data_IF_917735078814
#
_entry.id   IF_917735078814
#
_cell.length_a   1.000
_cell.length_b   1.000
_cell.length_c   1.000
_cell.angle_alpha   90.00
_cell.angle_beta   90.00
_cell.angle_gamma   90.00
#
_symmetry.space_group_name_H-M   'P 1'
#
loop_
_entity.id
_entity.type
_entity.pdbx_description
1 polymer ?
#
# COMPACT_ATOMS: atom_id res chain seq x y z
N UNK A 1 3.50 15.24 16.65
CA UNK A 1 3.42 15.08 18.14
C UNK A 1 4.84 15.93 18.22
N UNK A 2 5.09 16.97 19.38
CA UNK A 2 6.46 17.68 20.08
C UNK A 2 7.30 16.75 20.44
N UNK A 3 7.10 15.86 20.86
CA UNK A 3 7.37 14.82 21.49
C UNK A 3 8.66 13.52 21.12
N UNK A 4 7.75 13.20 19.66
CA UNK A 4 8.18 12.29 19.10
C UNK A 4 9.83 11.84 19.29
N UNK A 5 10.23 10.96 19.24
CA UNK A 5 11.77 10.99 19.17
C UNK A 5 12.98 11.67 20.27
N UNK A 6 12.22 12.76 21.25
CA UNK A 6 12.93 12.58 22.22
C UNK A 6 12.87 11.72 23.52
N UNK A 7 13.95 12.20 24.48
CA UNK A 7 14.03 10.98 25.90
C UNK A 7 12.58 11.69 26.59
N UNK A 8 11.83 10.72 27.75
CA UNK A 8 11.50 11.34 28.67
C UNK A 8 12.59 11.38 29.67
N UNK A 9 11.25 11.68 31.06
CA UNK A 9 12.44 12.14 32.33
C UNK A 9 13.30 10.50 32.68
N UNK A 10 13.08 9.34 32.40
CA UNK A 10 13.84 8.00 32.19
C UNK A 10 14.71 7.79 32.15
N UNK A 11 14.57 8.90 30.79
CA UNK A 11 15.63 8.13 29.78
C UNK A 11 14.92 7.50 28.46
N UNK A 12 13.85 7.28 28.68
CA UNK A 12 13.09 6.27 27.22
C UNK A 12 12.83 6.79 25.98
N UNK A 13 12.73 6.65 24.97
CA UNK A 13 12.26 7.64 23.67
C UNK A 13 11.07 7.64 23.34
N UNK A 14 10.69 8.70 22.93
CA UNK A 14 9.38 8.70 22.69
C UNK A 14 8.78 8.03 21.04
N UNK A 15 8.79 6.91 20.66
CA UNK A 15 8.48 6.10 19.74
C UNK A 15 6.95 5.97 19.24
N UNK A 16 7.46 5.81 17.79
CA UNK A 16 6.01 6.09 16.83
C UNK A 16 5.71 4.39 16.87
N UNK A 17 4.06 4.32 16.06
CA UNK A 17 3.95 3.67 15.90
C UNK A 17 2.84 3.98 14.43
N UNK A 18 3.33 3.61 13.54
CA UNK A 18 3.00 3.57 12.19
C UNK A 18 2.50 2.30 11.49
N UNK A 19 1.31 3.27 10.70
CA UNK A 19 0.15 2.26 9.92
C UNK A 19 0.48 2.40 8.25
N UNK A 20 0.00 1.52 7.62
CA UNK A 20 0.15 1.98 6.18
C UNK A 20 -1.11 0.85 5.91
N UNK A 21 -2.49 1.17 4.95
CA UNK A 21 -3.07 0.73 4.00
C UNK A 21 -2.57 0.63 2.46
N UNK A 22 -2.96 -0.76 2.04
CA UNK A 22 -2.87 -0.88 0.38
C UNK A 22 -1.34 -0.32 0.19
N UNK A 23 -0.69 0.61 -1.07
CA UNK A 23 0.11 1.42 -1.36
C UNK A 23 0.92 1.95 -0.20
N UNK A 24 0.00 2.41 0.90
CA UNK A 24 0.68 3.02 2.24
C UNK A 24 1.56 1.97 3.19
N UNK A 25 1.43 0.86 3.16
CA UNK A 25 2.36 -0.56 3.33
C UNK A 25 3.69 -0.23 2.98
N UNK A 26 3.73 0.27 1.52
CA UNK A 26 5.16 0.30 0.96
C UNK A 26 5.71 1.68 1.69
N UNK A 27 4.66 2.79 1.30
CA UNK A 27 5.25 4.07 2.33
C UNK A 27 5.84 3.98 3.26
N UNK A 28 4.97 3.06 4.43
CA UNK A 28 5.62 3.48 5.89
C UNK A 28 6.86 2.34 5.79
N UNK A 29 7.12 1.18 4.97
CA UNK A 29 8.43 0.83 4.77
C UNK A 29 9.25 1.38 4.35
N UNK A 30 9.49 2.01 3.56
CA UNK A 30 10.10 3.03 2.91
C UNK A 30 10.28 4.43 3.92
N UNK A 31 9.51 4.81 4.70
CA UNK A 31 9.71 5.60 5.98
C UNK A 31 10.60 4.88 7.09
N UNK A 32 10.41 4.17 7.86
CA UNK A 32 11.48 2.91 8.17
C UNK A 32 12.56 2.61 7.79
N UNK A 33 12.70 2.66 6.55
CA UNK A 33 14.25 2.46 5.93
C UNK A 33 14.66 3.94 6.02
N UNK A 34 14.35 4.44 5.63
CA UNK A 34 15.07 5.84 5.63
C UNK A 34 15.12 6.34 7.48
N UNK A 35 14.38 6.09 8.07
CA UNK A 35 14.71 6.58 9.07
C UNK A 35 15.60 6.13 9.95
N UNK A 36 15.57 4.25 9.89
CA UNK A 36 16.65 3.68 10.32
C UNK A 36 17.90 3.64 9.51
N UNK A 37 18.18 3.75 8.39
CA UNK A 37 18.96 3.59 7.54
C UNK A 37 19.56 4.70 6.76
N UNK A 38 18.71 5.84 6.44
CA UNK A 38 18.89 6.27 5.28
C UNK A 38 18.96 6.19 4.15
N UNK A 39 19.08 7.35 3.16
CA UNK A 39 19.20 7.15 1.76
C UNK A 39 20.99 7.74 1.47
N UNK A 40 21.85 6.94 1.54
CA UNK A 40 22.94 7.85 1.04
C UNK A 40 22.88 8.02 -0.22
N UNK A 41 22.87 8.14 -1.67
CA UNK A 41 22.77 8.13 -2.52
C UNK A 41 22.22 9.87 -2.90
N UNK A 42 20.98 9.94 -1.89
CA UNK A 42 20.48 11.01 -1.94
C UNK A 42 21.39 11.69 -1.29
N UNK A 43 21.78 11.77 -0.15
CA UNK A 43 23.21 12.33 1.02
C UNK A 43 24.16 12.90 -0.41
N UNK A 44 24.76 11.62 -0.90
CA UNK A 44 25.93 11.90 -1.87
C UNK A 44 25.78 13.11 -2.72
N UNK A 45 24.29 13.01 -3.33
CA UNK A 45 23.43 13.96 -4.71
C UNK A 45 22.96 15.60 -4.41
N UNK A 46 22.91 15.41 -2.68
CA UNK A 46 22.64 16.56 -2.65
C UNK A 46 22.95 17.38 -1.31
N UNK A 47 23.35 18.92 -1.91
CA UNK A 47 24.12 19.99 -1.31
C UNK A 47 23.69 20.05 0.13
N UNK A 48 24.91 20.12 1.26
CA UNK A 48 25.22 19.49 2.82
C UNK A 48 23.96 20.46 3.28
N UNK A 49 23.51 21.95 2.70
CA UNK A 49 22.69 22.90 3.52
C UNK A 49 21.38 22.03 3.19
N UNK A 50 21.01 21.47 1.94
CA UNK A 50 19.70 21.29 1.70
C UNK A 50 19.74 19.66 1.50
N UNK A 51 20.05 19.33 2.61
CA UNK A 51 19.97 17.75 3.16
C UNK A 51 19.09 17.22 4.33
N UNK A 52 17.65 17.08 4.02
CA UNK A 52 16.82 16.36 4.84
C UNK A 52 17.38 15.53 6.08
N UNK A 53 17.23 15.80 7.10
CA UNK A 53 17.27 14.83 8.12
C UNK A 53 16.94 13.64 8.30
N UNK A 54 15.70 13.53 7.31
CA UNK A 54 15.17 12.26 6.88
C UNK A 54 16.61 11.37 5.99
N UNK A 55 17.22 11.72 5.37
CA UNK A 55 17.90 11.00 4.75
C UNK A 55 18.99 10.42 5.20
N UNK A 56 19.38 10.92 6.42
CA UNK A 56 20.65 10.62 7.13
C UNK A 56 20.58 9.24 8.53
N UNK A 57 19.41 8.35 8.32
CA UNK A 57 19.26 7.33 8.87
C UNK A 57 19.56 7.95 10.56
N UNK A 58 20.18 6.65 11.46
CA UNK A 58 20.36 6.49 12.69
C UNK A 58 19.03 6.67 13.30
N UNK A 59 18.09 6.64 13.22
CA UNK A 59 16.67 6.98 13.88
C UNK A 59 16.03 5.51 13.67
N UNK A 60 16.38 4.79 13.88
CA UNK A 60 15.76 3.15 13.89
C UNK A 60 14.78 2.94 14.86
N UNK A 61 15.43 3.09 16.42
CA UNK A 61 14.79 3.36 17.55
C UNK A 61 13.53 4.39 18.10
N UNK A 62 13.47 5.44 17.01
CA UNK A 62 12.18 6.12 17.04
C UNK A 62 11.12 5.94 16.50
N UNK A 63 11.15 4.35 16.08
CA UNK A 63 9.56 3.81 15.60
C UNK A 63 9.39 2.01 16.70
N UNK A 64 8.30 2.03 17.03
CA UNK A 64 8.19 1.31 17.71
C UNK A 64 7.83 0.05 17.05
N UNK A 65 7.01 0.68 16.50
CA UNK A 65 6.08 -0.56 14.98
C UNK A 65 5.71 -0.11 13.55
N UNK A 66 5.90 -1.01 12.82
CA UNK A 66 5.26 -0.81 11.28
C UNK A 66 4.22 -1.55 11.16
N UNK A 67 2.91 -1.19 11.28
CA UNK A 67 1.94 -2.32 10.40
C UNK A 67 1.24 -2.03 9.20
N UNK A 68 1.65 -2.94 8.14
CA UNK A 68 0.70 -2.72 6.92
C UNK A 68 -0.38 -3.95 6.79
N UNK A 69 -1.38 -3.27 6.51
CA UNK A 69 -2.98 -3.24 5.74
C UNK A 69 -3.10 -3.92 4.77
N UNK A 70 -3.35 -4.70 4.37
CA UNK A 70 -3.49 -5.21 2.77
C UNK A 70 -2.32 -4.20 1.91
N UNK A 71 -1.61 -4.08 2.10
CA UNK A 71 -0.05 -3.70 1.42
C UNK A 71 0.72 -4.93 0.98
N UNK A 72 0.51 -4.72 -0.48
CA UNK A 72 0.93 -5.69 -1.60
C UNK A 72 2.82 -5.93 -1.66
N UNK A 73 3.26 -6.37 -0.73
CA UNK A 73 4.85 -6.15 -0.78
C UNK A 73 5.41 -6.64 -1.65
N UNK A 74 4.95 -8.10 -2.51
CA UNK A 74 5.34 -8.26 -3.73
C UNK A 74 4.60 -7.77 -4.77
N UNK A 75 4.03 -6.89 -4.88
CA UNK A 75 2.99 -6.28 -5.74
C UNK A 75 1.82 -7.15 -5.99
N UNK A 76 1.17 -6.41 -7.33
CA UNK A 76 -0.26 -7.29 -7.44
C UNK A 76 -0.41 -7.74 -9.08
N UNK A 77 -0.77 -8.55 -8.85
CA UNK A 77 -0.70 -9.59 -10.34
C UNK A 77 -1.89 -8.80 -11.17
N UNK A 78 -3.04 -8.12 -10.48
CA UNK A 78 -4.19 -6.83 -11.26
C UNK A 78 -3.04 -5.99 -12.12
N UNK A 79 -1.87 -5.36 -12.13
CA UNK A 79 -1.08 -4.50 -12.62
C UNK A 79 -0.80 -4.85 -14.20
N UNK A 80 -0.40 -6.16 -14.48
CA UNK A 80 0.03 -6.68 -15.65
C UNK A 80 -1.64 -7.06 -16.04
N UNK A 81 -2.42 -7.65 -15.97
CA UNK A 81 -3.74 -7.23 -16.12
C UNK A 81 -4.87 -6.48 -16.96
N UNK A 82 -4.36 -5.24 -16.18
CA UNK A 82 -4.91 -4.29 -16.62
C UNK A 82 -4.13 -3.42 -17.40
N UNK A 83 -2.66 -3.66 -17.24
CA UNK A 83 -1.88 -2.58 -18.07
C UNK A 83 -2.26 -2.65 -19.49
N UNK A 84 -2.69 -3.12 -20.59
CA UNK A 84 -3.14 -3.27 -22.06
C UNK A 84 -4.32 -2.00 -21.94
N UNK A 85 -5.55 -2.50 -20.78
CA UNK A 85 -6.02 -1.41 -20.90
C UNK A 85 -5.93 0.28 -20.12
N UNK A 86 -5.08 0.26 -19.70
CA UNK A 86 -4.61 1.09 -18.64
C UNK A 86 -4.26 2.53 -19.56
N UNK A 87 -4.18 2.49 -20.44
CA UNK A 87 -4.26 3.83 -21.04
C UNK A 87 -5.75 4.72 -21.39
N UNK A 88 -6.77 3.80 -21.74
CA UNK A 88 -8.30 4.17 -21.89
C UNK A 88 -8.68 4.70 -20.35
N UNK A 89 -7.95 3.35 -19.82
CA UNK A 89 -8.59 3.48 -18.23
C UNK A 89 -8.52 4.79 -17.44
N UNK A 90 -7.02 4.79 -17.86
CA UNK A 90 -6.30 6.45 -17.20
C UNK A 90 -7.21 7.34 -18.04
N UNK A 91 -7.42 7.12 -19.34
CA UNK A 91 -8.11 8.54 -19.61
C UNK A 91 -9.96 8.66 -18.87
N UNK A 92 -10.57 7.26 -19.14
CA UNK A 92 -11.70 7.71 -18.13
C UNK A 92 -12.19 7.55 -16.76
N UNK A 93 -11.28 7.58 -15.99
CA UNK A 93 -11.24 7.78 -14.25
C UNK A 93 -10.60 8.78 -14.23
N UNK A 94 -9.66 9.59 -15.29
CA UNK A 94 -8.78 10.55 -15.34
C UNK A 94 -9.78 11.50 -15.64
N UNK A 95 -10.59 11.55 -16.43
CA UNK A 95 -11.48 12.69 -16.85
C UNK A 95 -13.06 12.33 -16.31
N UNK A 96 -13.67 11.57 -15.99
CA UNK A 96 -14.66 11.01 -14.94
C UNK A 96 -14.74 11.57 -13.72
N UNK A 97 -13.87 10.84 -13.11
CA UNK A 97 -13.36 10.96 -11.71
C UNK A 97 -12.97 12.68 -11.36
N UNK A 98 -12.35 12.74 -12.51
CA UNK A 98 -11.62 14.76 -11.87
C UNK A 98 -12.53 15.38 -12.43
N UNK A 99 -13.38 15.21 -13.67
CA UNK A 99 -14.73 16.33 -14.04
C UNK A 99 -15.66 16.14 -12.70
N UNK A 100 -16.54 14.66 -12.57
CA UNK A 100 -17.30 14.58 -11.71
C UNK A 100 -16.85 15.29 -10.07
N UNK A 101 -15.82 14.87 -9.43
CA UNK A 101 -15.41 15.33 -8.45
C UNK A 101 -14.96 16.47 -8.28
N UNK A 102 -14.63 17.44 -8.80
CA UNK A 102 -13.99 18.96 -9.82
C UNK A 102 -15.75 19.65 -9.21
N UNK A 103 -16.51 19.20 -9.60
CA UNK A 103 -17.95 19.96 -9.09
C UNK A 103 -18.82 19.15 -7.82
N UNK A 104 -18.39 18.58 -7.58
CA UNK A 104 -19.21 18.18 -6.06
C UNK A 104 -18.39 18.77 -4.95
N UNK A 105 -19.20 19.02 -3.46
CA UNK A 105 -18.64 19.17 -2.64
C UNK A 105 -17.58 18.09 -2.09
N UNK A 106 -17.05 17.19 -2.83
CA UNK A 106 -16.14 16.13 -2.31
C UNK A 106 -14.72 16.79 -2.61
N UNK A 107 -14.90 17.57 -3.81
CA UNK A 107 -13.51 18.40 -3.63
C UNK A 107 -13.14 19.10 -2.79
N UNK A 108 -13.95 19.27 -1.36
CA UNK A 108 -13.59 20.35 -0.22
C UNK A 108 -12.96 19.20 0.74
N UNK A 109 -12.78 17.58 0.58
CA UNK A 109 -12.34 16.81 1.42
C UNK A 109 -11.02 16.21 0.49
N UNK A 110 -11.12 15.78 -0.74
CA UNK A 110 -9.86 15.17 -1.58
C UNK A 110 -9.50 16.25 -2.45
N UNK A 111 -8.47 17.15 -2.52
CA UNK A 111 -7.96 18.11 -3.79
C UNK A 111 -8.01 16.67 -4.68
N UNK A 112 -8.32 17.21 -6.02
CA UNK A 112 -8.36 15.95 -6.90
C UNK A 112 -7.08 17.16 -8.15
N UNK A 113 -6.53 17.81 -7.88
CA UNK A 113 -5.82 18.94 -8.82
C UNK A 113 -4.69 18.37 -9.36
N UNK A 114 -4.15 18.49 -10.31
CA UNK A 114 -3.41 17.89 -11.18
C UNK A 114 -2.13 18.72 -11.43
N UNK A 115 -2.29 20.17 -10.78
CA UNK A 115 -1.11 20.70 -11.02
C UNK A 115 -0.13 20.82 -10.90
N UNK A 116 0.76 19.80 -9.80
CA UNK A 116 2.11 18.86 -9.80
C UNK A 116 2.09 18.11 -10.85
N UNK A 117 1.34 17.84 -12.17
CA UNK A 117 1.79 17.22 -13.66
C UNK A 117 1.35 18.34 -14.97
N UNK A 118 1.49 20.03 -14.27
CA UNK A 118 1.53 21.31 -14.81
C UNK A 118 -0.30 21.00 -16.24
N UNK A 119 -0.74 20.84 -15.29
CA UNK A 119 -2.10 21.10 -15.80
C UNK A 119 -2.96 21.35 -14.59
N UNK A 120 -3.19 23.01 -15.60
CA UNK A 120 -3.79 23.84 -14.64
C UNK A 120 -5.23 23.88 -13.98
N UNK A 121 -5.45 24.45 -12.38
CA UNK A 121 -6.37 23.93 -11.83
C UNK A 121 -7.51 25.03 -12.41
N UNK A 122 -7.33 25.13 -12.96
CA UNK A 122 -8.69 26.60 -13.64
C UNK A 122 -9.59 25.65 -14.33
N UNK A 123 -11.19 25.49 -13.25
CA UNK A 123 -12.28 24.61 -13.47
C UNK A 123 -12.52 24.80 -15.27
N UNK A 124 -12.23 25.67 -15.75
CA UNK A 124 -13.11 26.07 -16.95
C UNK A 124 -12.11 25.09 -18.03
N UNK A 125 -10.66 24.86 -17.55
CA UNK A 125 -9.95 24.48 -18.72
C UNK A 125 -9.55 22.92 -18.27
N UNK A 126 -10.24 22.64 -17.01
CA UNK A 126 -9.82 20.93 -15.93
C UNK A 126 -10.81 19.80 -17.04
N UNK A 127 -11.66 19.93 -17.82
CA UNK A 127 -12.32 19.35 -18.75
C UNK A 127 -12.56 19.60 -19.91
N UNK A 128 -11.63 20.42 -20.06
CA UNK A 128 -11.19 20.47 -22.00
C UNK A 128 -10.85 18.82 -22.77
N UNK A 129 -11.63 18.52 -23.32
CA UNK A 129 -11.18 17.17 -24.51
C UNK A 129 -10.56 17.69 -25.45
N UNK A 130 -10.12 18.80 -25.46
CA UNK A 130 -9.19 19.05 -26.33
C UNK A 130 -7.53 19.60 -26.16
N UNK A 131 -7.86 18.91 -24.45
CA UNK A 131 -6.21 19.35 -23.69
C UNK A 131 -5.50 18.43 -24.00
N UNK A 132 -5.71 17.55 -25.03
CA UNK A 132 -5.04 16.13 -25.36
C UNK A 132 -3.38 16.10 -25.10
N UNK A 133 -3.09 17.46 -25.60
CA UNK A 133 -1.43 17.31 -24.98
C UNK A 133 -1.15 17.02 -23.64
N UNK A 134 -2.14 17.95 -22.91
CA UNK A 134 -1.53 17.96 -21.54
C UNK A 134 -1.78 15.91 -21.30
N UNK A 135 -2.78 15.03 -21.62
CA UNK A 135 -2.57 14.29 -21.79
C UNK A 135 -1.74 13.01 -21.77
N UNK A 136 -1.19 13.66 -23.08
CA UNK A 136 0.13 13.18 -23.59
C UNK A 136 1.07 13.33 -22.65
N UNK A 137 1.90 14.00 -22.06
CA UNK A 137 2.87 14.55 -21.13
C UNK A 137 1.96 13.44 -19.65
N UNK A 138 0.87 13.34 -19.41
CA UNK A 138 0.90 12.17 -18.43
C UNK A 138 1.16 10.59 -18.79
N UNK A 139 0.53 9.86 -19.85
CA UNK A 139 0.97 9.29 -20.34
C UNK A 139 2.41 9.34 -20.90
N UNK A 140 3.14 10.26 -20.90
CA UNK A 140 4.53 9.67 -21.44
C UNK A 140 5.14 9.72 -19.73
N UNK A 141 4.92 10.70 -18.51
CA UNK A 141 5.47 10.16 -17.18
C UNK A 141 5.14 8.76 -16.98
N UNK A 142 3.79 8.50 -17.10
CA UNK A 142 3.01 7.16 -16.64
C UNK A 142 4.32 5.99 -17.29
N UNK A 143 5.47 6.42 -18.38
CA UNK A 143 5.99 5.26 -19.05
C UNK A 143 7.50 5.07 -18.25
N UNK A 144 7.48 6.49 -17.38
CA UNK A 144 8.65 6.00 -16.25
C UNK A 144 8.08 5.22 -15.19
N UNK A 145 9.51 4.91 -14.63
CA UNK A 145 9.37 3.66 -13.33
C UNK A 145 8.76 5.07 -12.28
N UNK A 146 8.60 6.10 -12.11
CA UNK A 146 8.65 6.78 -10.88
C UNK A 146 6.39 7.86 -11.47
N UNK A 147 6.27 5.81 -10.71
CA UNK A 147 4.61 5.87 -10.56
C UNK A 147 3.89 4.75 -9.99
N UNK A 148 3.19 4.85 -9.05
CA UNK A 148 2.43 4.03 -8.39
C UNK A 148 2.03 2.89 -9.46
N UNK A 149 1.72 2.49 -10.54
CA UNK A 149 1.17 1.42 -11.52
C UNK A 149 2.69 0.40 -11.63
N UNK A 150 3.63 1.32 -11.82
CA UNK A 150 5.47 0.37 -11.45
C UNK A 150 5.45 0.00 -10.33
N UNK A 151 5.22 0.46 -9.24
CA UNK A 151 5.72 0.34 -7.87
C UNK A 151 4.71 -0.54 -7.11
N UNK A 152 3.27 -0.95 -7.97
CA UNK A 152 2.59 -1.87 -7.63
C UNK A 152 2.71 -3.31 -8.14
N UNK A 153 3.83 -2.74 -9.35
CA UNK A 153 3.87 -4.39 -10.61
C UNK A 153 4.48 -5.09 -9.38
N UNK A 154 4.65 -6.56 -10.26
CA UNK A 154 5.58 -7.55 -9.05
C UNK A 154 7.10 -7.13 -9.79
N UNK A 155 7.31 -6.70 -10.66
CA UNK A 155 8.76 -5.92 -11.12
C UNK A 155 9.22 -4.82 -10.40
N UNK A 156 7.97 -4.01 -10.35
CA UNK A 156 8.61 -2.73 -8.97
C UNK A 156 8.20 -3.17 -8.14
N UNK A 157 7.47 -3.61 -7.17
CA UNK A 157 7.79 -4.17 -5.67
C UNK A 157 9.05 -5.21 -5.76
N UNK A 158 9.58 -5.91 -6.41
CA UNK A 158 10.95 -6.42 -6.15
C UNK A 158 12.09 -5.71 -6.18
N UNK A 159 12.10 -4.37 -7.07
CA UNK A 159 12.90 -3.41 -6.83
C UNK A 159 13.15 -2.86 -6.15
N UNK A 160 11.66 -2.60 -5.36
CA UNK A 160 11.47 -2.38 -4.11
C UNK A 160 12.36 -2.30 -3.03
N UNK A 161 11.99 -3.88 -3.06
CA UNK A 161 12.38 -5.20 -1.67
C UNK A 161 13.77 -5.30 -1.94
N UNK A 162 14.50 -4.47 -2.93
CA UNK A 162 15.76 -4.98 -2.85
C UNK A 162 16.42 -3.85 -2.18
N UNK A 163 16.13 -2.62 -2.22
CA UNK A 163 16.19 -1.28 -1.55
C UNK A 163 16.12 -1.33 0.21
N UNK A 164 15.13 -1.83 0.43
CA UNK A 164 15.05 -2.29 1.70
C UNK A 164 15.48 -3.33 2.72
N UNK A 165 15.72 -2.54 3.76
CA UNK A 165 15.71 -3.35 4.68
C UNK A 165 15.04 -2.93 5.68
N UNK A 166 14.75 -4.36 6.57
CA UNK A 166 14.11 -4.46 7.89
C UNK A 166 15.00 -3.37 9.00
N UNK A 167 13.98 -3.27 9.69
CA UNK A 167 14.03 -2.34 10.97
C UNK A 167 14.34 -3.36 11.93
N UNK A 168 15.51 -3.84 12.76
CA UNK A 168 15.53 -4.49 13.67
C UNK A 168 15.36 -4.11 14.95
N UNK A 169 14.98 -2.76 15.14
CA UNK A 169 14.79 -2.23 16.26
C UNK A 169 13.04 -1.77 16.35
N UNK A 170 12.48 -2.11 15.58
CA UNK A 170 10.92 -1.95 15.45
C UNK A 170 10.61 -3.60 15.47
N UNK A 171 8.94 -3.66 15.55
CA UNK A 171 8.15 -4.70 15.20
C UNK A 171 7.44 -3.82 14.02
N UNK A 172 7.71 -5.55 13.31
CA UNK A 172 6.90 -5.53 12.00
C UNK A 172 5.69 -6.13 11.76
N UNK A 173 4.18 -5.80 11.72
CA UNK A 173 3.00 -6.57 11.32
C UNK A 173 2.65 -5.99 10.22
N UNK A 174 1.84 -7.40 9.58
CA UNK A 174 1.57 -7.11 8.12
C UNK A 174 0.42 -7.63 8.30
N UNK A 175 -0.98 -7.22 7.61
CA UNK A 175 -2.30 -8.08 7.98
C UNK A 175 -3.01 -7.89 6.42
N UNK A 176 -2.83 -9.09 5.82
CA UNK A 176 -3.52 -9.80 4.83
C UNK A 176 -5.11 -9.39 4.79
N UNK A 177 -5.83 -9.66 3.54
CA UNK A 177 -7.01 -9.40 3.56
C UNK A 177 -7.06 -10.51 2.57
N UNK A 178 -8.50 -11.21 2.41
CA UNK A 178 -9.46 -11.86 1.45
C UNK A 178 -10.48 -11.84 1.20
N UNK A 179 -11.24 -11.59 0.48
CA UNK A 179 -13.11 -12.08 0.29
C UNK A 179 -12.77 -12.57 -1.31
N UNK A 180 -12.10 -13.04 -2.00
CA UNK A 180 -12.61 -14.62 -3.08
C UNK A 180 -12.98 -15.56 -2.71
N UNK A 181 -12.88 -16.64 -3.36
CA UNK A 181 -13.64 -17.94 -3.32
C UNK A 181 -12.40 -18.53 -4.06
N UNK A 182 -12.23 -19.90 -3.95
CA UNK A 182 -12.03 -20.94 -4.65
C UNK A 182 -13.28 -21.84 -5.40
N UNK A 183 -12.56 -21.64 -7.34
CA UNK A 183 -13.92 -22.22 -8.12
C UNK A 183 -13.83 -23.65 -8.23
N UNK A 184 -14.73 -24.49 -8.46
CA UNK A 184 -14.43 -25.71 -9.65
C UNK A 184 -13.27 -26.11 -10.20
N UNK A 185 -12.84 -24.88 -11.07
CA UNK A 185 -12.14 -24.97 -11.95
C UNK A 185 -10.81 -24.21 -11.24
N UNK A 186 -10.46 -24.69 -9.84
CA UNK A 186 -9.03 -24.04 -9.47
C UNK A 186 -8.96 -22.50 -9.81
N UNK A 187 -9.37 -21.59 -9.92
CA UNK A 187 -9.64 -19.83 -10.20
C UNK A 187 -9.87 -19.44 -9.05
N UNK A 188 -9.83 -18.68 -8.70
CA UNK A 188 -10.56 -17.92 -7.57
C UNK A 188 -11.38 -16.94 -8.17
N UNK A 189 -12.36 -16.15 -7.48
CA UNK A 189 -13.57 -15.17 -7.66
C UNK A 189 -14.13 -14.41 -6.58
N UNK A 190 -14.23 -13.23 -6.16
CA UNK A 190 -14.84 -12.47 -5.81
C UNK A 190 -16.51 -13.04 -4.66
N UNK A 191 -16.19 -12.69 -3.92
CA UNK A 191 -17.74 -13.07 -2.94
C UNK A 191 -18.26 -11.66 -3.14
N UNK A 192 -19.81 -12.50 -3.67
CA UNK A 192 -20.91 -11.71 -3.52
C UNK A 192 -20.69 -10.30 -2.07
N UNK A 193 -20.53 -9.96 -1.49
CA UNK A 193 -20.14 -9.26 -0.48
C UNK A 193 -18.98 -8.62 -0.46
N UNK A 194 -18.35 -8.54 -1.83
CA UNK A 194 -17.69 -7.30 -2.43
C UNK A 194 -17.95 -6.28 -2.67
N UNK A 195 -17.28 -5.38 -2.86
CA UNK A 195 -17.43 -3.91 -3.29
C UNK A 195 -16.94 -4.18 -5.03
N UNK A 196 -18.71 -3.61 -5.89
CA UNK A 196 -18.70 -3.68 -6.76
C UNK A 196 -17.38 -3.93 -7.58
N UNK A 197 -16.94 -2.60 -7.94
CA UNK A 197 -15.45 -2.41 -8.49
C UNK A 197 -14.59 -3.46 -8.43
N UNK A 198 -14.26 -4.09 -7.37
CA UNK A 198 -13.47 -5.24 -6.98
C UNK A 198 -13.85 -6.59 -7.98
N UNK A 199 -15.14 -6.47 -7.71
CA UNK A 199 -15.29 -7.51 -8.73
C UNK A 199 -14.52 -8.11 -10.24
N UNK A 200 -14.23 -6.57 -10.93
CA UNK A 200 -13.76 -6.80 -12.08
C UNK A 200 -11.99 -7.45 -11.75
N UNK A 201 -11.96 -6.45 -10.74
CA UNK A 201 -9.87 -6.28 -10.61
C UNK A 201 -9.74 -7.70 -9.89
N UNK A 202 -10.73 -8.18 -8.89
CA UNK A 202 -10.28 -9.20 -7.87
C UNK A 202 -10.46 -10.88 -8.85
N UNK A 203 -11.31 -10.85 -9.72
CA UNK A 203 -11.76 -11.42 -10.75
C UNK A 203 -10.33 -12.11 -12.39
N UNK A 204 -9.92 -10.68 -12.36
CA UNK A 204 -8.74 -10.75 -12.86
C UNK A 204 -7.39 -11.34 -12.18
N UNK A 205 -7.25 -11.06 -11.07
CA UNK A 205 -6.52 -11.53 -10.15
C UNK A 205 -6.35 -13.18 -10.22
N UNK A 206 -8.36 -13.49 -10.03
CA UNK A 206 -8.25 -14.94 -9.36
C UNK A 206 -8.15 -15.48 -10.36
N UNK A 207 -8.12 -15.57 -11.89
CA UNK A 207 -7.77 -16.33 -12.95
C UNK A 207 -6.19 -15.53 -13.60
N UNK A 208 -5.55 -15.42 -13.03
CA UNK A 208 -4.51 -14.65 -13.85
C UNK A 208 -3.51 -16.09 -14.00
N UNK A 209 -2.77 -15.91 -14.73
CA UNK A 209 -1.87 -17.58 -15.19
C UNK A 209 -0.41 -17.01 -16.05
N UNK A 210 -0.53 -15.43 -16.03
CA UNK A 210 1.05 -15.12 -16.51
C UNK A 210 1.03 -13.26 -15.95
N UNK A 211 2.43 -12.90 -15.47
CA UNK A 211 2.43 -11.46 -15.40
C UNK A 211 3.67 -11.16 -16.20
N UNK A 212 3.48 -10.00 -17.20
CA UNK A 212 3.98 -9.03 -18.20
C UNK A 212 5.51 -8.74 -17.17
N UNK A 213 5.16 -8.13 -16.12
CA UNK A 213 6.38 -7.39 -15.78
C UNK A 213 7.22 -7.87 -15.72
N UNK A 214 7.65 -9.19 -14.93
CA UNK A 214 8.56 -10.06 -14.54
C UNK A 214 8.33 -10.98 -15.76
N UNK A 215 7.80 -11.39 -16.65
CA UNK A 215 7.95 -12.61 -17.65
C UNK A 215 7.46 -14.16 -16.55
N UNK A 216 6.67 -14.33 -15.78
CA UNK A 216 6.69 -14.99 -14.89
C UNK A 216 5.21 -15.90 -15.05
N UNK A 217 5.06 -17.53 -14.89
CA UNK A 217 3.67 -17.95 -14.51
C UNK A 217 3.47 -17.78 -12.98
N UNK A 218 2.23 -17.48 -12.75
CA UNK A 218 1.05 -17.12 -11.71
C UNK A 218 0.91 -18.82 -11.02
N UNK A 219 1.20 -19.14 -10.28
CA UNK A 219 0.50 -19.99 -9.45
C UNK A 219 -0.17 -20.05 -9.05
N UNK A 220 -1.52 -20.94 -8.02
CA UNK A 220 -2.51 -21.05 -7.49
C UNK A 220 -2.09 -20.19 -6.05
N UNK A 221 -0.89 -20.14 -5.41
CA UNK A 221 -0.96 -19.37 -4.55
C UNK A 221 -1.75 -17.89 -4.69
N UNK A 222 -1.22 -16.76 -5.85
CA UNK A 222 -1.31 -16.08 -6.42
C UNK A 222 -3.09 -15.53 -6.42
N UNK A 223 -3.80 -16.55 -6.58
CA UNK A 223 -5.12 -16.33 -7.39
C UNK A 223 -5.76 -15.55 -5.54
N UNK A 224 -6.16 -16.10 -4.32
CA UNK A 224 -6.29 -15.81 -3.74
C UNK A 224 -6.71 -14.25 -3.54
N UNK A 225 -6.87 -13.28 -3.39
CA UNK A 225 -7.22 -11.73 -3.36
C UNK A 225 -8.05 -11.44 -2.36
N UNK A 226 -8.03 -10.01 -1.97
CA UNK A 226 -9.01 -9.28 -1.47
C UNK A 226 -9.75 -8.00 -2.40
N UNK A 227 -9.26 -8.42 -3.94
CA UNK A 227 -9.85 -7.72 -5.04
C UNK A 227 -9.34 -6.40 -5.44
N UNK A 228 -8.31 -6.20 -5.31
CA UNK A 228 -7.13 -5.07 -5.50
C UNK A 228 -6.17 -5.68 -4.90
N UNK A 229 -5.14 -6.25 -4.43
CA UNK A 229 -4.11 -7.13 -3.88
C UNK A 229 -4.29 -8.54 -3.57
N UNK A 230 -2.83 -9.34 -3.97
CA UNK A 230 -2.78 -10.79 -3.87
C UNK A 230 -3.00 -10.76 -2.37
N UNK A 231 -3.60 -12.18 -1.77
CA UNK A 231 -3.46 -12.25 -0.53
C UNK A 231 -2.00 -13.00 -0.08
N UNK A 232 -1.19 -13.52 -1.00
CA UNK A 232 0.08 -13.98 -0.93
C UNK A 232 1.21 -12.67 -0.53
N UNK A 233 0.67 -11.85 -1.28
CA UNK A 233 1.51 -10.72 -1.43
C UNK A 233 1.44 -10.04 -0.70
N UNK A 234 0.18 -9.81 0.18
CA UNK A 234 0.13 -8.86 1.53
C UNK A 234 0.81 -9.47 2.98
N UNK A 235 1.24 -10.81 2.81
CA UNK A 235 1.44 -11.85 4.10
C UNK A 235 2.74 -11.49 4.56
N UNK A 236 3.58 -10.74 3.91
CA UNK A 236 5.04 -10.71 3.99
C UNK A 236 6.30 -9.98 2.75
N UNK A 237 7.36 -9.48 2.91
CA UNK A 237 8.27 -9.61 1.53
C UNK A 237 9.11 -10.59 1.44
N UNK A 238 9.10 -10.87 -0.15
CA UNK A 238 9.82 -12.35 -0.01
C UNK A 238 11.22 -12.57 0.81
N UNK A 239 11.85 -11.46 0.80
CA UNK A 239 12.90 -11.47 1.23
C UNK A 239 13.68 -11.37 2.28
N UNK A 240 11.75 -10.92 3.26
CA UNK A 240 12.94 -10.56 4.52
C UNK A 240 12.14 -11.76 5.81
N UNK A 241 12.66 -11.53 6.52
CA UNK A 241 12.13 -12.68 8.16
C UNK A 241 11.19 -12.66 8.25
N UNK A 242 10.56 -13.62 8.77
CA UNK A 242 8.95 -13.42 9.16
C UNK A 242 8.41 -14.39 10.13
N UNK A 243 7.30 -14.25 10.43
CA UNK A 243 6.84 -15.45 11.33
C UNK A 243 5.47 -15.55 11.67
N UNK A 244 4.88 -16.85 11.14
CA UNK A 244 3.27 -16.32 11.85
C UNK A 244 3.03 -16.39 13.00
N UNK A 245 1.65 -15.29 13.15
CA UNK A 245 1.04 -15.35 14.72
C UNK A 245 0.51 -16.50 15.25
N UNK A 246 0.02 -17.17 14.15
CA UNK A 246 -0.65 -18.27 14.60
C UNK A 246 0.19 -19.80 15.19
N UNK A 247 1.50 -19.77 14.76
CA UNK A 247 2.95 -20.74 14.86
C UNK A 247 3.27 -19.99 16.37
N UNK A 248 3.68 -18.97 16.34
CA UNK A 248 4.24 -18.24 17.65
C UNK A 248 3.29 -18.07 19.02
N UNK A 249 2.10 -18.60 18.83
CA UNK A 249 1.07 -18.60 20.15
C UNK A 249 1.15 -16.96 21.04
N UNK A 250 0.87 -16.17 19.62
CA UNK A 250 0.75 -14.52 19.57
C UNK A 250 2.00 -14.03 20.31
N UNK A 251 2.96 -14.59 20.28
CA UNK A 251 4.43 -14.14 20.61
C UNK A 251 4.91 -13.44 19.47
N UNK A 252 5.05 -11.69 19.57
CA UNK A 252 5.77 -10.66 18.65
C UNK A 252 7.43 -11.05 18.64
N UNK A 253 7.87 -10.73 17.94
CA UNK A 253 9.95 -10.34 17.45
C UNK A 253 9.98 -9.28 17.14
N UNK A 254 11.12 -8.46 17.08
CA UNK A 254 11.61 -6.67 16.55
C UNK A 254 12.28 -7.65 15.16
N UNK A 255 12.43 -6.95 14.71
CA UNK A 255 12.73 -7.43 12.93
C UNK A 255 12.67 -8.42 12.36
N UNK A 256 11.66 -8.58 12.48
CA UNK A 256 10.45 -9.72 11.49
C UNK A 256 9.15 -9.62 11.18
N UNK A 257 8.94 -9.65 10.22
CA UNK A 257 7.38 -9.58 9.96
C UNK A 257 6.36 -10.88 10.78
N UNK A 258 5.65 -10.02 11.43
CA UNK A 258 4.76 -10.79 12.41
C UNK A 258 3.28 -10.95 11.70
N UNK A 259 3.11 -11.97 10.90
CA UNK A 259 2.05 -12.26 10.08
C UNK A 259 0.66 -12.26 10.93
N UNK A 260 0.04 -11.74 10.64
CA UNK A 260 -1.68 -11.32 11.53
C UNK A 260 -2.50 -12.31 11.04
N UNK A 261 -2.84 -13.13 11.66
CA UNK A 261 -4.45 -13.61 11.00
C UNK A 261 -5.11 -12.71 9.73
N UNK A 262 -5.30 -13.85 8.28
CA UNK A 262 -5.93 -13.02 7.18
C UNK A 262 -7.15 -12.41 7.73
N UNK A 263 -7.36 -10.86 7.75
CA UNK A 263 -8.81 -10.49 7.16
C UNK A 263 -9.72 -10.47 6.81
N UNK A 264 -11.04 -11.66 6.89
CA UNK A 264 -11.64 -11.76 5.90
C UNK A 264 -12.81 -10.51 5.58
N UNK A 265 -12.41 -10.21 4.46
CA UNK A 265 -13.05 -8.55 3.85
C UNK A 265 -12.56 -8.38 3.06
N UNK A 266 -13.03 -8.24 1.82
CA UNK A 266 -12.17 -7.16 0.52
C UNK A 266 -11.58 -5.69 1.07
N UNK A 267 -10.82 -5.63 0.33
CA UNK A 267 -9.56 -4.28 0.14
C UNK A 267 -10.11 -2.88 0.80
N UNK A 268 -11.42 -2.67 0.52
CA UNK A 268 -11.87 -1.67 1.90
C UNK A 268 -12.43 -1.62 2.89
N UNK A 269 -13.01 -3.06 3.07
CA UNK A 269 -13.64 -3.09 4.40
C UNK A 269 -12.89 -3.02 5.63
N UNK A 270 -11.69 -3.88 5.76
CA UNK A 270 -10.40 -3.68 6.72
C UNK A 270 -10.49 -2.30 7.50
N UNK A 271 -10.63 -1.32 6.42
CA UNK A 271 -10.70 0.20 6.73
C UNK A 271 -12.06 0.71 6.55
N UNK A 272 -13.16 0.29 6.75
CA UNK A 272 -14.31 0.84 6.57
C UNK A 272 -14.94 0.93 5.93
N UNK A 273 -14.31 1.36 4.59
CA UNK A 273 -13.96 2.12 3.26
C UNK A 273 -15.51 1.44 2.64
N UNK A 274 -15.96 0.46 2.81
CA UNK A 274 -17.21 -0.85 2.03
C UNK A 274 -18.45 -0.04 2.58
N UNK A 275 -19.04 -0.60 1.88
CA UNK A 275 -20.92 -0.68 2.60
C UNK A 275 -21.45 -1.91 3.53
N UNK A 276 -20.39 -2.95 3.20
CA UNK A 276 -20.16 -3.63 4.42
C UNK A 276 -19.71 -3.24 5.81
N UNK A 277 -18.72 -2.83 5.85
CA UNK A 277 -18.45 -2.08 7.06
C UNK A 277 -18.64 -0.61 7.80
N UNK A 278 -19.61 -0.24 6.76
CA UNK A 278 -20.71 0.91 7.00
C UNK A 278 -21.80 0.18 7.83
N UNK A 279 -22.63 -0.58 7.38
CA UNK A 279 -23.97 -1.84 7.96
C UNK A 279 -22.97 -2.70 8.97
N UNK A 280 -21.90 -3.15 9.20
CA UNK A 280 -21.24 -3.71 10.37
C UNK A 280 -19.59 -2.82 10.78
N UNK A 281 -20.11 -2.03 11.61
CA UNK A 281 -19.20 -1.16 11.79
C UNK A 281 -17.80 -1.99 13.22
N UNK A 282 -18.61 -2.63 13.92
CA UNK A 282 -18.24 -3.30 14.80
C UNK A 282 -16.91 -4.26 14.90
N UNK A 283 -17.06 -4.55 13.47
CA UNK A 283 -15.74 -5.99 13.30
C UNK A 283 -14.57 -5.20 12.80
N UNK A 284 -14.76 -3.82 12.47
CA UNK A 284 -13.30 -2.94 11.78
C UNK A 284 -13.32 -2.42 13.56
N UNK A 285 -13.81 -1.71 13.92
CA UNK A 285 -13.75 -1.15 15.14
C UNK A 285 -13.46 -1.71 15.88
N UNK A 286 -13.47 -3.33 16.20
CA UNK A 286 -12.49 -4.96 17.22
C UNK A 286 -11.39 -4.64 16.75
N UNK A 287 -11.18 -4.86 15.22
CA UNK A 287 -10.22 -4.81 15.01
C UNK A 287 -9.22 -4.47 15.54
N UNK A 288 -9.16 -3.09 15.01
CA UNK A 288 -8.32 -1.76 15.25
C UNK A 288 -8.21 -1.54 17.06
N UNK A 289 -9.47 -2.21 17.88
CA UNK A 289 -9.12 -1.77 19.35
C UNK A 289 -8.20 -3.14 19.45
N UNK A 290 -8.46 -4.08 19.14
CA UNK A 290 -7.01 -5.32 19.60
C UNK A 290 -6.04 -4.92 18.63
N UNK A 291 -5.64 -4.71 18.05
CA UNK A 291 -4.50 -3.93 17.34
C UNK A 291 -4.09 -3.33 17.93
N UNK A 292 -4.46 -1.97 18.49
CA UNK A 292 -3.82 -1.14 19.33
C UNK A 292 -3.49 -1.51 20.65
N UNK A 293 -4.51 -2.92 21.12
CA UNK A 293 -4.14 -3.22 22.55
C UNK A 293 -2.68 -4.21 22.34
N UNK A 294 -2.78 -4.62 21.62
CA UNK A 294 -1.28 -5.30 20.75
C UNK A 294 -0.23 -4.39 20.95
N UNK A 295 -0.56 -3.16 20.25
CA UNK A 295 0.40 -2.13 20.06
C UNK A 295 0.99 -1.83 21.22
N UNK A 296 0.05 -1.06 22.92
CA UNK A 296 0.62 -0.82 23.90
C UNK A 296 1.02 -1.95 24.79
N UNK A 297 1.02 -3.23 24.49
CA UNK A 297 2.12 -4.17 25.17
C UNK A 297 3.11 -4.83 24.83
N UNK A 298 3.73 -4.02 23.56
CA UNK A 298 5.10 -3.94 23.08
C UNK A 298 6.11 -3.99 24.27
N UNK A 299 7.38 -4.76 23.98
CA UNK A 299 8.42 -4.31 24.86
C UNK A 299 8.81 -3.53 24.29
N UNK A 300 9.97 -2.58 25.41
CA UNK A 300 10.74 -1.71 24.97
C UNK A 300 11.60 -1.43 23.78
#
# INVERSE_FOLDING_TARGET
>A
MPEWGKLDEEGRRNKLHILGHSFGGATVRMFSQLMAFGAPEEVAGTDKGDISPLFTGGKGDWIKSVTTIAGPHNGTTVMSAIGPLLPMLKCVTFFGFAGIMDNTPANRIYDMCLDHWGITSNPKERCNPLNMLKVRKILKAMKSKDNLYYDLSLAGARELNRMLEINNEAYHFSVSTSNSMLTQNGNHRMKASSFIPFWLTGNLIGSAKYDKSVGEKIDSTWLESDGASNTNSALHPDDEPFTYWADNHGEVYKGVWNVMPVYQGDHMDVVGGSLRAAITPYYVTNYYKNHIKLLENLDD
#
